data_IF_757464896741
#
_entry.id   IF_757464896741
#
_cell.length_a   1.000
_cell.length_b   1.000
_cell.length_c   1.000
_cell.angle_alpha   90.00
_cell.angle_beta   90.00
_cell.angle_gamma   90.00
#
_symmetry.space_group_name_H-M   'P 1'
#
loop_
_entity.id
_entity.type
_entity.pdbx_description
1 polymer ?
#
# COMPACT_ATOMS: atom_id res chain seq x y z
N UNK A 1 0.44 -47.74 5.11
CA UNK A 1 1.06 -46.89 6.37
C UNK A 1 2.81 -46.28 5.35
N UNK A 2 2.78 -45.12 5.38
CA UNK A 2 4.01 -44.12 4.99
C UNK A 2 4.22 -43.48 5.75
N UNK A 3 5.07 -43.14 6.61
CA UNK A 3 5.17 -41.87 7.68
C UNK A 3 5.45 -40.51 6.85
N UNK A 4 4.40 -39.74 7.70
CA UNK A 4 4.55 -38.58 7.44
C UNK A 4 5.79 -38.12 7.10
N UNK A 5 6.62 -37.67 6.24
CA UNK A 5 8.08 -37.11 6.13
C UNK A 5 8.40 -36.06 7.33
N UNK A 6 9.02 -36.38 8.00
CA UNK A 6 10.00 -35.49 9.47
C UNK A 6 10.61 -34.47 8.41
N UNK A 7 10.51 -33.43 8.07
CA UNK A 7 11.24 -32.60 7.63
C UNK A 7 12.42 -32.19 8.22
N UNK A 8 13.47 -32.47 7.55
CA UNK A 8 14.76 -32.52 8.06
C UNK A 8 15.01 -31.06 8.70
N UNK A 9 15.68 -31.05 9.51
CA UNK A 9 16.34 -29.61 10.23
C UNK A 9 17.08 -29.30 9.03
N UNK A 10 16.70 -27.76 8.78
CA UNK A 10 18.00 -27.08 7.58
C UNK A 10 19.17 -27.11 8.70
N UNK A 11 20.28 -27.25 8.13
CA UNK A 11 21.44 -27.13 8.82
C UNK A 11 21.67 -25.50 8.88
N UNK A 12 22.75 -25.58 10.15
CA UNK A 12 22.63 -23.82 10.03
C UNK A 12 23.58 -23.12 8.82
N UNK A 13 23.46 -22.87 8.26
CA UNK A 13 23.95 -21.86 7.04
C UNK A 13 24.11 -20.54 7.11
N UNK A 14 24.38 -19.56 8.45
CA UNK A 14 24.60 -18.85 9.01
C UNK A 14 26.05 -17.95 8.68
N UNK A 15 26.59 -19.22 9.30
CA UNK A 15 28.29 -18.66 9.02
C UNK A 15 29.13 -19.69 7.54
N UNK A 16 28.31 -20.32 7.32
CA UNK A 16 28.95 -20.86 5.84
C UNK A 16 29.01 -19.64 4.42
N UNK A 17 29.87 -19.75 3.96
CA UNK A 17 30.83 -18.86 2.59
C UNK A 17 30.20 -18.86 1.46
N UNK A 18 29.99 -18.26 0.83
CA UNK A 18 29.59 -18.34 -0.46
C UNK A 18 29.91 -19.16 -1.33
N UNK A 19 31.09 -19.12 -1.46
CA UNK A 19 31.80 -20.56 -2.12
C UNK A 19 31.56 -21.71 -1.65
N UNK A 20 31.29 -22.19 -0.08
CA UNK A 20 30.75 -23.30 0.01
C UNK A 20 29.53 -23.82 -0.11
N UNK A 21 28.60 -22.46 0.05
CA UNK A 21 26.87 -22.67 -0.52
C UNK A 21 27.35 -23.21 -2.33
N UNK A 22 27.95 -22.62 -2.77
CA UNK A 22 27.93 -22.75 -4.59
C UNK A 22 27.86 -24.22 -4.66
N UNK A 23 29.25 -24.96 -4.06
CA UNK A 23 29.85 -25.94 -4.48
C UNK A 23 28.66 -27.67 -3.72
N UNK A 24 27.59 -26.71 -2.59
CA UNK A 24 26.52 -27.80 -2.04
C UNK A 24 25.71 -27.64 -3.31
N UNK A 25 24.95 -26.91 -3.38
CA UNK A 25 24.28 -26.56 -4.63
C UNK A 25 24.32 -27.17 -5.66
N UNK A 26 25.75 -26.90 -6.23
CA UNK A 26 26.54 -27.61 -7.90
C UNK A 26 26.28 -29.56 -7.12
N UNK A 27 26.79 -29.34 -6.23
CA UNK A 27 26.25 -31.06 -5.55
C UNK A 27 24.80 -31.58 -5.84
N UNK A 28 24.17 -30.39 -5.24
CA UNK A 28 22.75 -31.63 -5.38
C UNK A 28 22.17 -31.53 -6.45
N UNK A 29 22.61 -30.76 -7.21
CA UNK A 29 22.10 -30.73 -8.96
C UNK A 29 20.90 -30.20 -8.82
N UNK A 30 20.61 -28.95 -8.29
CA UNK A 30 19.70 -27.72 -8.10
C UNK A 30 19.73 -26.66 -8.96
N UNK A 31 19.03 -26.24 -9.64
CA UNK A 31 18.95 -24.95 -10.42
C UNK A 31 18.99 -23.95 -9.59
N UNK A 32 20.56 -23.21 -10.30
CA UNK A 32 20.43 -21.72 -9.10
C UNK A 32 21.14 -21.00 -9.96
N UNK A 33 21.43 -19.72 -9.82
CA UNK A 33 22.12 -18.36 -10.54
C UNK A 33 23.50 -18.73 -9.72
N UNK A 34 24.65 -18.30 -10.22
CA UNK A 34 25.66 -18.62 -9.34
C UNK A 34 26.07 -17.38 -9.36
N UNK A 35 25.41 -16.19 -9.93
CA UNK A 35 25.95 -14.63 -9.23
C UNK A 35 24.77 -14.49 -8.32
N UNK A 36 23.89 -14.67 -7.91
CA UNK A 36 22.87 -14.93 -6.69
C UNK A 36 23.39 -14.30 -5.35
N UNK A 37 23.44 -13.44 -4.58
CA UNK A 37 23.67 -12.94 -3.87
C UNK A 37 23.40 -14.13 -2.70
N UNK A 38 24.28 -13.75 -1.30
CA UNK A 38 24.36 -15.24 -0.43
C UNK A 38 23.15 -15.41 0.15
N UNK A 39 22.15 -14.95 0.75
CA UNK A 39 21.09 -15.00 1.13
C UNK A 39 20.27 -15.79 0.20
N UNK A 40 20.02 -15.53 -0.72
CA UNK A 40 19.10 -16.49 -1.92
C UNK A 40 19.52 -17.35 -2.37
N UNK A 41 20.94 -17.86 -2.38
CA UNK A 41 21.82 -18.66 -2.22
C UNK A 41 21.27 -19.78 -1.12
N UNK A 42 21.44 -19.03 0.13
CA UNK A 42 21.06 -19.80 1.54
C UNK A 42 19.64 -20.55 1.28
N UNK A 43 18.81 -19.61 0.87
CA UNK A 43 17.18 -19.69 0.30
C UNK A 43 17.08 -21.18 -0.07
N UNK A 44 17.52 -21.21 -1.27
CA UNK A 44 17.62 -22.57 -1.93
C UNK A 44 18.23 -23.58 -1.69
N UNK A 45 19.16 -23.50 -0.79
CA UNK A 45 19.51 -24.75 -0.15
C UNK A 45 18.95 -25.34 0.88
N UNK A 46 18.17 -24.53 1.53
CA UNK A 46 17.51 -24.54 2.93
C UNK A 46 16.30 -25.10 1.89
N UNK A 47 16.03 -24.36 1.17
CA UNK A 47 14.49 -25.51 0.44
C UNK A 47 14.49 -26.57 -0.11
N UNK A 48 15.85 -26.97 -0.74
CA UNK A 48 16.83 -28.37 -1.01
C UNK A 48 16.91 -29.44 -0.11
N UNK A 49 17.76 -28.53 1.35
CA UNK A 49 17.12 -29.51 2.42
C UNK A 49 16.07 -30.53 2.74
N UNK A 50 15.20 -29.36 2.87
CA UNK A 50 13.98 -29.95 3.24
C UNK A 50 13.06 -30.94 2.60
N UNK A 51 13.81 -30.97 1.40
CA UNK A 51 13.08 -31.84 0.18
C UNK A 51 11.72 -31.27 -0.40
N UNK A 52 11.85 -30.03 -0.52
CA UNK A 52 11.10 -29.18 -1.15
C UNK A 52 11.51 -28.73 -3.01
N UNK A 53 12.79 -28.78 -2.41
CA UNK A 53 13.39 -28.55 -4.16
C UNK A 53 14.72 -29.68 -4.48
N UNK A 54 13.63 -30.64 -5.77
CA UNK A 54 14.57 -31.73 -6.24
C UNK A 54 15.10 -31.30 -7.52
N UNK A 55 16.15 -32.00 -7.72
CA UNK A 55 17.25 -31.59 -9.24
C UNK A 55 16.32 -31.41 -10.41
N UNK A 56 16.43 -30.74 -11.01
CA UNK A 56 15.51 -29.73 -12.35
C UNK A 56 14.30 -29.29 -11.86
N UNK A 57 14.00 -28.90 -10.87
CA UNK A 57 12.52 -28.36 -10.86
C UNK A 57 13.14 -26.76 -10.87
N UNK A 58 12.02 -26.38 -11.36
CA UNK A 58 12.29 -24.56 -11.65
C UNK A 58 12.35 -23.82 -10.23
N UNK A 59 12.89 -22.53 -10.34
CA UNK A 59 12.92 -21.75 -8.82
C UNK A 59 12.01 -20.64 -9.21
N UNK A 60 11.01 -20.27 -8.21
CA UNK A 60 9.96 -20.11 -7.19
C UNK A 60 10.75 -18.42 -6.97
N UNK A 61 11.05 -17.49 -8.04
CA UNK A 61 11.37 -16.13 -7.84
C UNK A 61 10.72 -15.48 -6.65
N UNK A 62 9.38 -15.53 -6.34
CA UNK A 62 9.12 -15.16 -5.35
C UNK A 62 8.80 -15.59 -4.20
N UNK A 63 8.76 -16.95 -3.83
CA UNK A 63 9.40 -17.58 -2.68
C UNK A 63 10.68 -17.77 -2.16
N UNK A 64 11.38 -17.39 -3.11
CA UNK A 64 12.65 -17.89 -2.47
C UNK A 64 13.56 -16.17 -2.14
N UNK A 65 12.56 -15.11 -3.05
CA UNK A 65 12.92 -13.93 -2.64
C UNK A 65 12.64 -13.34 -1.04
N UNK A 66 11.23 -14.32 -0.82
CA UNK A 66 10.48 -14.36 0.50
C UNK A 66 11.76 -14.59 1.56
N UNK A 67 11.93 -15.96 1.30
CA UNK A 67 12.74 -17.19 2.20
C UNK A 67 14.29 -16.09 2.00
N UNK A 68 14.85 -15.52 1.22
CA UNK A 68 16.15 -14.76 1.44
C UNK A 68 15.95 -13.83 1.76
N UNK A 69 14.91 -12.87 2.81
CA UNK A 69 14.53 -11.86 2.97
C UNK A 69 14.84 -12.62 4.72
N UNK A 70 14.70 -13.60 4.81
CA UNK A 70 14.89 -14.37 6.58
C UNK A 70 16.06 -13.75 7.27
N UNK A 71 16.59 -14.48 5.86
CA UNK A 71 18.63 -14.48 6.18
C UNK A 71 19.01 -13.01 6.20
N UNK A 72 18.58 -11.92 6.39
CA UNK A 72 18.15 -10.96 6.57
C UNK A 72 18.41 -10.42 7.29
N UNK A 73 17.38 -10.98 8.15
CA UNK A 73 16.94 -10.35 9.26
C UNK A 73 17.53 -10.84 10.28
N UNK A 74 18.01 -9.64 11.45
CA UNK A 74 18.02 -10.00 13.08
C UNK A 74 17.58 -11.14 13.74
N UNK A 75 17.70 -11.37 14.68
CA UNK A 75 17.29 -12.09 15.32
C UNK A 75 16.03 -11.81 16.08
N UNK A 76 16.27 -10.77 16.65
CA UNK A 76 15.14 -10.27 17.43
C UNK A 76 13.34 -10.28 15.77
N UNK A 77 14.12 -9.41 14.69
CA UNK A 77 12.92 -9.65 13.93
C UNK A 77 12.57 -10.71 13.51
N UNK A 78 13.70 -11.81 13.59
CA UNK A 78 12.97 -13.29 12.60
C UNK A 78 11.82 -13.96 14.40
N UNK A 79 12.30 -13.41 15.15
CA UNK A 79 11.04 -13.91 16.79
C UNK A 79 9.63 -13.32 16.14
N UNK A 80 10.03 -11.71 16.06
CA UNK A 80 8.99 -10.94 15.78
C UNK A 80 7.68 -11.59 14.71
N UNK A 81 8.61 -11.56 13.95
CA UNK A 81 7.64 -12.16 12.63
C UNK A 81 7.21 -14.10 12.89
N UNK A 82 8.13 -14.73 13.75
CA UNK A 82 7.48 -15.94 13.78
C UNK A 82 5.86 -15.58 15.06
N UNK A 83 6.24 -14.94 15.80
CA UNK A 83 4.87 -14.46 16.84
C UNK A 83 4.08 -14.11 15.81
N UNK A 84 4.53 -12.99 14.84
CA UNK A 84 3.21 -12.74 13.94
C UNK A 84 2.32 -13.10 12.93
N UNK A 85 3.14 -14.41 12.83
CA UNK A 85 2.80 -15.65 11.63
C UNK A 85 1.98 -16.66 12.76
N UNK A 86 1.65 -16.34 13.91
CA UNK A 86 1.45 -17.07 15.37
C UNK A 86 1.89 -18.66 14.88
N UNK A 87 3.35 -18.84 14.73
CA UNK A 87 3.85 -19.96 14.54
C UNK A 87 3.67 -20.72 16.33
N UNK A 88 3.84 -20.24 16.89
CA UNK A 88 4.01 -20.92 18.25
C UNK A 88 3.66 -19.76 19.40
N UNK A 89 3.05 -19.56 20.63
CA UNK A 89 2.74 -18.74 21.56
C UNK A 89 4.13 -18.18 22.28
N UNK A 90 5.09 -18.80 22.43
CA UNK A 90 6.26 -18.42 23.14
C UNK A 90 7.43 -18.51 22.11
N UNK A 91 8.15 -17.65 21.80
CA UNK A 91 9.65 -17.26 21.17
C UNK A 91 10.50 -16.94 21.89
N UNK A 92 10.39 -16.69 23.20
CA UNK A 92 12.02 -17.20 23.83
C UNK A 92 12.80 -18.61 23.65
N UNK A 93 13.82 -17.80 23.90
CA UNK A 93 15.02 -18.89 23.26
C UNK A 93 15.04 -19.44 22.14
N UNK A 94 14.14 -19.52 21.12
CA UNK A 94 14.33 -19.36 19.92
C UNK A 94 15.56 -18.93 18.97
N UNK A 95 16.53 -19.60 18.37
CA UNK A 95 17.79 -19.25 17.66
C UNK A 95 16.75 -19.04 16.24
N UNK A 96 17.79 -17.76 15.53
CA UNK A 96 17.25 -17.48 14.63
C UNK A 96 17.60 -18.42 13.27
N UNK A 97 17.95 -19.93 13.46
CA UNK A 97 17.71 -20.93 12.90
C UNK A 97 16.50 -21.91 13.28
N UNK A 98 16.47 -21.68 14.38
CA UNK A 98 15.04 -22.22 14.87
C UNK A 98 13.76 -21.57 14.33
N UNK A 99 13.80 -20.13 14.47
CA UNK A 99 12.99 -19.13 13.43
C UNK A 99 12.71 -19.68 12.28
N UNK A 100 14.20 -19.75 11.51
CA UNK A 100 13.88 -19.70 9.79
C UNK A 100 13.15 -21.15 9.44
N UNK A 101 13.50 -22.03 10.12
CA UNK A 101 12.83 -23.74 10.56
C UNK A 101 11.60 -23.44 10.37
N UNK A 102 11.16 -22.91 11.42
CA UNK A 102 9.51 -22.72 11.55
C UNK A 102 8.97 -21.91 10.48
N UNK A 103 9.25 -20.76 9.77
CA UNK A 103 8.61 -19.99 9.08
C UNK A 103 8.85 -20.89 7.30
N UNK A 104 9.79 -21.99 7.01
CA UNK A 104 10.25 -22.43 6.04
C UNK A 104 9.33 -23.63 6.13
N UNK A 105 9.33 -24.34 7.33
CA UNK A 105 8.16 -25.27 7.62
C UNK A 105 6.71 -24.91 7.17
N UNK A 106 6.40 -23.33 7.58
CA UNK A 106 4.97 -22.99 7.56
C UNK A 106 4.78 -23.12 6.02
N UNK A 107 5.89 -21.62 5.02
CA UNK A 107 5.73 -21.71 3.72
C UNK A 107 5.57 -23.18 2.94
N UNK A 108 6.26 -24.03 2.90
CA UNK A 108 6.18 -25.15 2.35
C UNK A 108 4.67 -25.79 3.00
N UNK A 109 4.63 -26.29 4.21
CA UNK A 109 3.01 -27.02 4.18
C UNK A 109 2.00 -26.03 3.57
N UNK A 110 2.04 -25.04 3.72
CA UNK A 110 1.04 -23.54 2.75
C UNK A 110 2.05 -23.98 1.00
N UNK A 111 2.47 -24.16 0.97
CA UNK A 111 3.02 -24.70 -1.16
C UNK A 111 2.93 -25.45 -1.61
N UNK A 112 2.71 -26.85 -0.40
CA UNK A 112 2.42 -27.80 -1.20
C UNK A 112 1.30 -28.74 -1.69
N UNK A 113 0.08 -27.90 -1.05
CA UNK A 113 -1.34 -28.19 -0.80
C UNK A 113 -1.24 -29.70 -1.35
N UNK A 114 -1.58 -30.88 -0.67
CA UNK A 114 -1.70 -32.22 -1.32
C UNK A 114 -0.56 -32.91 -1.03
N UNK A 115 -0.88 -34.35 0.11
CA UNK A 115 -2.23 -35.40 -0.28
C UNK A 115 -2.02 -36.63 0.87
N UNK A 116 -2.28 -36.42 2.40
CA UNK A 116 -1.69 -37.54 3.43
C UNK A 116 -2.39 -38.21 4.32
N UNK A 117 -3.83 -38.72 4.34
CA UNK A 117 -4.53 -39.11 5.31
C UNK A 117 -5.19 -38.38 6.14
N UNK A 118 -6.43 -38.18 5.96
CA UNK A 118 -7.28 -38.40 6.59
C UNK A 118 -7.11 -37.70 7.87
N UNK A 119 -8.02 -36.61 8.75
CA UNK A 119 -8.74 -36.65 9.53
C UNK A 119 -9.13 -34.38 9.80
N UNK A 120 -10.51 -34.54 8.94
CA UNK A 120 -11.34 -33.70 9.21
C UNK A 120 -10.75 -31.64 8.80
N UNK A 121 -11.46 -31.55 7.58
CA UNK A 121 -11.19 -30.25 6.87
C UNK A 121 -10.13 -29.52 6.58
N UNK A 122 -8.94 -29.84 6.20
CA UNK A 122 -7.91 -28.73 6.33
C UNK A 122 -7.64 -28.59 4.85
N UNK A 123 -8.37 -27.50 4.87
CA UNK A 123 -8.31 -26.78 3.31
C UNK A 123 -7.15 -26.17 2.84
N UNK A 124 -6.62 -26.84 2.05
CA UNK A 124 -5.25 -26.66 1.53
C UNK A 124 -5.16 -25.30 0.56
N UNK A 125 -4.55 -24.63 0.73
CA UNK A 125 -4.74 -23.25 0.26
C UNK A 125 -3.93 -23.00 -0.92
N UNK A 126 -4.34 -22.73 -2.08
CA UNK A 126 -3.39 -22.01 -3.83
C UNK A 126 -2.66 -21.22 -3.53
N UNK A 127 -1.77 -21.40 -3.98
CA UNK A 127 -0.54 -20.76 -4.46
C UNK A 127 -0.77 -19.60 -4.35
N UNK A 128 -1.45 -18.80 -5.64
CA UNK A 128 -1.95 -18.02 -6.06
C UNK A 128 -2.78 -16.77 -4.52
N UNK A 129 -3.17 -17.43 -4.04
CA UNK A 129 -4.02 -17.22 -2.73
C UNK A 129 -3.08 -16.66 -1.88
N UNK A 130 -1.93 -16.86 -1.53
CA UNK A 130 -0.60 -16.99 -0.75
C UNK A 130 0.21 -15.92 -1.40
N UNK A 131 0.80 -15.91 -2.67
CA UNK A 131 1.19 -14.50 -3.45
C UNK A 131 0.50 -13.52 -2.88
N UNK A 132 -0.85 -13.95 -3.01
CA UNK A 132 -1.49 -11.63 -2.78
C UNK A 132 -1.67 -12.22 -1.32
N UNK A 133 -1.97 -12.80 -0.70
CA UNK A 133 -1.57 -12.28 0.89
C UNK A 133 -0.30 -12.03 1.67
N UNK A 134 0.47 -12.65 0.84
CA UNK A 134 1.98 -12.13 1.34
C UNK A 134 2.43 -10.26 0.54
N UNK A 135 2.24 -10.01 -0.28
CA UNK A 135 1.76 -9.05 -1.18
C UNK A 135 0.90 -8.33 -0.31
N UNK A 136 -0.16 -8.87 -0.32
CA UNK A 136 -1.19 -7.73 0.82
C UNK A 136 -0.48 -7.88 2.11
N UNK A 137 0.40 -8.42 2.88
CA UNK A 137 0.82 -8.54 4.15
C UNK A 137 1.87 -7.66 4.03
N UNK A 138 3.05 -7.49 3.49
CA UNK A 138 3.95 -6.29 2.35
C UNK A 138 3.37 -5.10 2.53
N UNK A 139 2.17 -4.70 2.30
CA UNK A 139 1.42 -3.15 2.31
C UNK A 139 0.08 -3.10 2.26
N UNK A 140 -0.18 -4.18 3.97
CA UNK A 140 -1.11 -3.76 4.31
C UNK A 140 -2.08 -2.47 4.69
N UNK A 141 -1.43 -1.81 5.12
CA UNK A 141 -1.86 -0.56 5.12
C UNK A 141 -2.65 0.36 3.61
N UNK A 142 -1.90 -0.24 2.76
CA UNK A 142 -2.11 0.40 0.94
C UNK A 142 -3.70 0.01 0.81
N UNK A 143 -3.52 -1.59 0.81
CA UNK A 143 -4.94 -2.52 0.38
C UNK A 143 -5.95 -2.38 1.27
N UNK A 144 -5.76 -2.08 2.79
CA UNK A 144 -6.56 -1.77 3.72
C UNK A 144 -7.19 -0.19 3.18
N UNK A 145 -6.26 0.80 2.92
CA UNK A 145 -6.88 1.45 2.69
C UNK A 145 -7.68 1.86 1.24
N UNK A 146 -6.89 1.20 0.40
CA UNK A 146 -7.82 1.17 -1.00
C UNK A 146 -9.16 0.01 -0.59
N UNK A 147 -9.40 -0.72 -0.13
CA UNK A 147 -10.34 -1.66 0.58
C UNK A 147 -11.53 -0.87 0.48
N UNK A 148 -11.46 0.56 2.09
CA UNK A 148 -12.15 1.47 2.60
C UNK A 148 -12.93 2.39 1.62
N UNK A 149 -11.32 3.00 0.80
CA UNK A 149 -12.04 3.83 -0.04
C UNK A 149 -12.95 3.18 -1.33
N UNK A 150 -12.95 1.69 -1.46
CA UNK A 150 -13.58 1.32 -2.36
C UNK A 150 -15.08 1.27 -1.73
N UNK A 151 -15.28 0.46 -0.73
CA UNK A 151 -16.34 0.80 -0.01
C UNK A 151 -17.29 1.71 0.28
N UNK A 152 -16.29 2.76 0.38
CA UNK A 152 -16.95 4.18 0.68
C UNK A 152 -17.40 4.99 -0.97
N UNK A 153 -16.89 4.38 -1.96
CA UNK A 153 -17.77 4.75 -2.98
C UNK A 153 -19.02 3.75 -3.82
N UNK A 154 -18.91 2.35 -2.74
CA UNK A 154 -20.31 1.73 -2.58
C UNK A 154 -21.45 2.28 -2.40
N UNK A 155 -21.00 2.95 -1.16
CA UNK A 155 -21.93 3.27 -0.22
C UNK A 155 -22.25 4.40 -1.07
N UNK A 156 -21.80 5.53 -1.44
CA UNK A 156 -21.82 6.74 -1.83
C UNK A 156 -22.95 6.61 -3.41
N UNK A 157 -22.88 5.04 -3.77
CA UNK A 157 -23.99 4.99 -4.93
C UNK A 157 -24.97 3.99 -4.02
N UNK A 158 -25.15 4.04 -3.19
CA UNK A 158 -26.31 3.88 -2.57
C UNK A 158 -26.26 2.21 -2.68
N UNK A 159 -25.43 1.21 -2.32
CA UNK A 159 -25.52 -0.22 -2.88
C UNK A 159 -25.33 -0.76 -4.51
N UNK A 160 -25.24 0.58 -5.31
CA UNK A 160 -25.11 0.12 -6.77
C UNK A 160 -24.02 -1.15 -6.69
N UNK A 161 -24.17 -1.78 -7.80
CA UNK A 161 -22.63 -2.70 -7.68
C UNK A 161 -21.46 -2.38 -8.05
N UNK A 162 -20.06 -2.11 -7.37
CA UNK A 162 -19.11 -1.41 -7.64
C UNK A 162 -18.50 -1.71 -9.03
N UNK A 163 -18.33 -0.90 -10.01
CA UNK A 163 -17.75 -1.15 -11.12
C UNK A 163 -16.46 -0.80 -11.11
N UNK A 164 -15.40 -1.28 -11.11
CA UNK A 164 -13.98 -0.65 -10.95
C UNK A 164 -13.84 -0.46 -12.69
N UNK A 165 -13.29 0.41 -12.92
CA UNK A 165 -12.54 1.27 -13.76
C UNK A 165 -11.29 0.14 -14.45
N UNK A 166 -11.70 -0.54 -15.61
CA UNK A 166 -10.78 -1.90 -16.21
C UNK A 166 -11.44 -3.04 -16.10
N UNK A 167 -12.23 -3.37 -15.11
CA UNK A 167 -12.76 -4.61 -14.29
C UNK A 167 -14.28 -4.64 -14.88
N UNK A 168 -14.83 -6.22 -15.98
CA UNK A 168 -16.11 -6.40 -16.11
C UNK A 168 -16.69 -6.57 -14.96
N UNK A 169 -16.26 -6.93 -13.96
CA UNK A 169 -16.34 -7.50 -12.41
C UNK A 169 -17.07 -6.56 -11.43
N UNK A 170 -18.46 -6.96 -10.97
CA UNK A 170 -19.27 -6.14 -10.38
C UNK A 170 -19.10 -6.75 -8.98
N UNK A 171 -18.89 -6.07 -7.69
CA UNK A 171 -19.38 -6.64 -5.96
C UNK A 171 -20.30 -5.77 -5.25
N UNK A 172 -20.87 -6.42 -4.75
CA UNK A 172 -21.80 -6.00 -4.16
C UNK A 172 -21.00 -5.66 -2.29
N UNK A 173 -22.03 -5.03 -1.91
CA UNK A 173 -21.74 -4.46 -0.35
C UNK A 173 -21.53 -5.30 0.29
N UNK A 174 -22.69 -6.46 0.28
CA UNK A 174 -22.86 -7.86 1.00
C UNK A 174 -21.42 -9.03 0.90
N UNK A 175 -20.93 -8.69 -0.85
CA UNK A 175 -19.86 -9.68 -0.76
C UNK A 175 -18.70 -8.78 0.33
N UNK A 176 -18.60 -7.91 0.68
CA UNK A 176 -17.20 -7.14 1.05
C UNK A 176 -17.83 -7.94 2.92
N UNK A 177 -18.81 -7.65 3.08
CA UNK A 177 -19.67 -7.76 4.74
C UNK A 177 -18.87 -9.22 5.29
N UNK A 178 -18.95 -9.81 4.48
CA UNK A 178 -18.89 -11.38 4.60
C UNK A 178 -17.18 -11.87 4.51
N UNK A 179 -16.54 -11.10 3.58
CA UNK A 179 -15.56 -11.53 3.24
C UNK A 179 -14.34 -10.47 3.82
N UNK A 180 -14.74 -9.69 4.21
CA UNK A 180 -13.70 -8.61 5.22
C UNK A 180 -13.95 -8.57 6.66
N UNK A 181 -13.79 -9.59 7.39
CA UNK A 181 -14.44 -9.44 8.84
C UNK A 181 -13.38 -8.41 9.88
N UNK A 182 -11.98 -8.54 9.03
CA UNK A 182 -11.11 -7.26 10.11
C UNK A 182 -10.12 -7.33 9.07
N UNK A 183 -9.39 -5.81 9.31
CA UNK A 183 -8.38 -5.22 8.76
C UNK A 183 -7.45 -6.08 8.48
N UNK A 184 -6.59 -5.89 7.18
CA UNK A 184 -5.55 -6.77 6.85
C UNK A 184 -4.20 -6.76 8.00
N UNK A 185 -4.21 -5.13 8.25
CA UNK A 185 -3.19 -4.54 9.09
C UNK A 185 -3.15 -5.26 10.25
N UNK A 186 -4.53 -6.21 10.84
CA UNK A 186 -4.78 -6.53 11.92
C UNK A 186 -4.71 -7.98 12.42
N UNK A 187 -5.26 -8.40 11.08
CA UNK A 187 -5.04 -9.92 11.18
C UNK A 187 -3.69 -10.72 11.38
N UNK A 188 -2.61 -10.00 11.72
CA UNK A 188 -1.71 -10.73 12.39
C UNK A 188 -0.83 -11.40 11.32
N UNK A 189 -1.19 -12.13 10.97
CA UNK A 189 -0.56 -13.45 9.74
C UNK A 189 -0.83 -13.37 8.41
N UNK A 190 -0.18 -13.77 7.08
CA UNK A 190 -0.43 -14.07 6.13
C UNK A 190 -1.34 -14.66 5.53
N UNK A 191 -1.75 -16.01 6.85
CA UNK A 191 -2.25 -17.28 6.81
C UNK A 191 -3.64 -16.91 7.08
N UNK A 192 -4.10 -15.96 7.74
CA UNK A 192 -5.02 -15.76 8.56
C UNK A 192 -5.94 -14.85 7.00
N UNK A 193 -4.64 -14.15 6.66
CA UNK A 193 -5.57 -13.60 5.71
C UNK A 193 -6.02 -14.30 4.28
N UNK A 194 -5.15 -15.26 3.90
CA UNK A 194 -5.49 -16.36 2.95
C UNK A 194 -6.61 -17.19 3.23
N UNK A 195 -6.47 -17.85 4.73
CA UNK A 195 -7.59 -18.14 4.55
C UNK A 195 -9.08 -17.73 4.57
N UNK A 196 -9.51 -16.15 4.96
CA UNK A 196 -10.05 -15.27 4.78
C UNK A 196 -10.49 -15.28 3.43
N UNK A 197 -9.83 -14.93 2.47
CA UNK A 197 -9.81 -14.69 1.29
C UNK A 197 -9.77 -16.26 0.30
N UNK A 198 -9.33 -17.40 1.13
CA UNK A 198 -10.10 -18.62 0.70
C UNK A 198 -11.72 -18.67 0.50
N UNK A 199 -12.08 -18.02 1.57
CA UNK A 199 -13.38 -18.52 2.10
C UNK A 199 -14.38 -17.21 1.43
N UNK A 200 -14.05 -16.53 1.07
CA UNK A 200 -14.72 -15.32 0.22
C UNK A 200 -13.98 -15.07 -1.14
N UNK A 201 -14.28 -15.61 -2.16
CA UNK A 201 -13.22 -16.01 -3.62
C UNK A 201 -13.87 -14.64 -4.35
N UNK A 202 -14.62 -13.83 -4.14
CA UNK A 202 -15.25 -12.49 -4.89
C UNK A 202 -14.21 -11.52 -4.00
N UNK A 203 -13.85 -11.70 -2.91
CA UNK A 203 -13.07 -10.82 -2.13
C UNK A 203 -11.59 -10.82 -2.77
N UNK A 204 -11.14 -12.15 -3.33
CA UNK A 204 -9.73 -12.50 -3.42
C UNK A 204 -9.72 -11.86 -4.81
N UNK A 205 -10.78 -11.97 -5.53
CA UNK A 205 -10.58 -11.10 -6.95
C UNK A 205 -10.25 -10.09 -6.93
N UNK A 206 -11.44 -8.70 -5.80
CA UNK A 206 -10.82 -7.71 -5.86
C UNK A 206 -9.63 -7.50 -5.24
N UNK A 207 -9.23 -7.78 -4.61
CA UNK A 207 -8.22 -7.60 -3.56
C UNK A 207 -6.88 -7.98 -4.40
N UNK A 208 -6.55 -8.80 -5.75
CA UNK A 208 -5.83 -9.28 -6.61
C UNK A 208 -6.45 -8.14 -7.54
N UNK A 209 -7.36 -7.55 -8.23
CA UNK A 209 -7.75 -6.73 -9.07
C UNK A 209 -7.00 -5.31 -8.54
N UNK A 210 -7.33 -5.00 -7.20
CA UNK A 210 -6.63 -4.09 -6.10
C UNK A 210 -5.28 -4.19 -6.07
N UNK A 211 -4.63 -5.18 -5.97
CA UNK A 211 -2.97 -5.13 -6.09
C UNK A 211 -2.15 -5.10 -7.55
N UNK A 212 -2.94 -5.46 -8.22
CA UNK A 212 -2.71 -5.29 -9.95
C UNK A 212 -2.76 -4.30 -10.13
N UNK A 213 -3.52 -3.61 -10.21
CA UNK A 213 -3.78 -1.69 -10.49
C UNK A 213 -3.20 -0.59 -9.60
N UNK A 214 -3.34 -1.04 -8.51
CA UNK A 214 -2.99 0.11 -7.56
C UNK A 214 -2.07 -0.18 -6.68
N UNK A 215 -1.85 -1.14 -6.66
CA UNK A 215 -0.35 -1.74 -5.27
C UNK A 215 0.69 -1.30 -5.51
N UNK A 216 1.05 -0.90 -6.81
CA UNK A 216 2.35 0.17 -6.62
C UNK A 216 2.71 1.42 -6.70
N UNK A 217 1.13 2.15 -7.10
CA UNK A 217 0.95 3.63 -6.84
C UNK A 217 1.20 4.04 -5.16
N UNK A 218 0.87 3.58 -4.35
CA UNK A 218 1.26 4.03 -2.91
C UNK A 218 2.23 3.24 -2.11
N UNK A 219 2.56 3.87 -1.08
CA UNK A 219 3.58 3.50 -0.41
C UNK A 219 3.51 3.82 1.38
N UNK A 220 3.33 3.55 2.46
CA UNK A 220 2.97 4.36 3.61
C UNK A 220 4.43 5.18 3.66
N UNK A 221 4.31 6.07 4.74
CA UNK A 221 5.34 7.51 4.73
C UNK A 221 5.71 7.12 5.90
N UNK A 222 6.57 6.34 5.83
CA UNK A 222 6.98 5.98 7.10
C UNK A 222 8.71 6.59 7.35
N UNK A 223 9.07 7.01 8.32
CA UNK A 223 10.32 7.42 8.94
C UNK A 223 10.92 8.64 7.85
N UNK A 224 11.31 8.57 7.33
CA UNK A 224 11.92 10.30 6.52
C UNK A 224 11.05 10.38 5.39
N UNK A 225 9.95 9.76 4.85
CA UNK A 225 9.14 9.78 3.85
C UNK A 225 8.29 10.83 4.85
N UNK A 226 7.62 10.29 5.99
CA UNK A 226 6.56 11.04 6.78
C UNK A 226 7.10 12.60 6.98
N UNK A 227 5.97 13.57 6.40
CA UNK A 227 6.01 14.64 7.01
C UNK A 227 5.48 14.79 7.86
N UNK A 228 6.68 15.90 8.95
CA UNK A 228 6.39 16.21 10.17
C UNK A 228 5.15 17.49 10.49
N UNK A 229 4.75 17.65 11.72
CA UNK A 229 3.92 18.57 11.63
C UNK A 229 2.33 17.95 11.86
N UNK A 230 1.86 17.23 11.47
CA UNK A 230 0.38 16.13 11.46
C UNK A 230 0.67 15.57 12.82
N UNK A 231 -0.59 15.29 13.39
CA UNK A 231 -0.93 14.75 14.63
C UNK A 231 -0.28 12.81 14.35
N UNK A 232 -0.22 12.21 15.67
CA UNK A 232 0.10 11.21 15.10
C UNK A 232 -1.03 10.17 14.84
N UNK A 233 -2.27 10.43 14.86
CA UNK A 233 -3.16 9.76 14.02
C UNK A 233 -3.72 9.83 12.56
N UNK A 234 -2.94 10.95 11.63
CA UNK A 234 -2.84 11.12 10.53
C UNK A 234 -1.76 10.21 9.89
N UNK A 235 -2.60 9.36 8.91
CA UNK A 235 -2.05 7.97 8.32
C UNK A 235 -1.26 9.08 6.66
N UNK A 236 -0.01 8.73 6.80
CA UNK A 236 0.40 9.32 5.23
C UNK A 236 1.11 8.57 4.73
N UNK A 237 0.31 8.52 3.05
CA UNK A 237 1.14 7.72 1.90
C UNK A 237 1.38 8.59 1.27
N UNK A 238 3.11 7.91 0.47
CA UNK A 238 3.46 8.73 -0.79
C UNK A 238 3.01 8.01 -2.04
N UNK A 239 2.78 8.80 -3.14
CA UNK A 239 2.00 8.57 -4.33
C UNK A 239 3.72 8.05 -4.94
N UNK A 240 4.10 7.05 -5.43
CA UNK A 240 5.11 6.54 -6.27
C UNK A 240 5.04 6.28 -7.68
N UNK A 241 3.63 6.47 -8.22
CA UNK A 241 3.75 6.00 -9.96
C UNK A 241 2.72 7.10 -10.32
N UNK A 242 3.22 7.82 -11.73
CA UNK A 242 2.32 8.53 -12.10
C UNK A 242 0.91 7.66 -12.72
N UNK A 243 -0.23 8.60 -12.92
CA UNK A 243 -1.88 7.82 -13.61
C UNK A 243 -1.68 7.12 -14.18
N UNK A 244 -1.46 6.08 -15.21
CA UNK A 244 -1.32 5.11 -15.95
C UNK A 244 -2.00 6.10 -17.39
N UNK A 245 -2.95 6.82 -17.03
CA UNK A 245 -3.54 7.49 -18.33
C UNK A 245 -3.34 8.77 -18.21
N UNK A 246 -2.17 9.45 -17.50
CA UNK A 246 -1.08 11.02 -17.85
C UNK A 246 -0.88 10.70 -19.13
N UNK A 247 -0.98 12.02 -20.39
CA UNK A 247 -0.05 11.94 -21.11
C UNK A 247 1.25 12.45 -21.04
N UNK A 248 1.82 11.35 -21.20
CA UNK A 248 3.25 11.08 -21.08
C UNK A 248 4.25 12.75 -21.73
N UNK A 249 4.24 13.91 -22.24
CA UNK A 249 4.94 14.83 -21.77
C UNK A 249 4.87 15.57 -20.91
N UNK A 250 6.30 15.50 -20.21
CA UNK A 250 7.17 15.97 -19.02
C UNK A 250 7.40 17.29 -19.81
N UNK A 251 7.01 18.50 -18.88
CA UNK A 251 7.29 19.46 -19.09
C UNK A 251 8.95 19.61 -18.71
N UNK A 252 9.66 20.04 -19.74
CA UNK A 252 10.87 20.40 -19.52
C UNK A 252 11.02 20.92 -18.12
N UNK A 253 12.05 20.77 -17.00
CA UNK A 253 11.98 21.76 -15.54
C UNK A 253 12.48 23.16 -15.88
N UNK A 254 11.68 23.99 -15.53
CA UNK A 254 11.74 25.46 -15.59
C UNK A 254 13.08 25.93 -14.87
N UNK A 255 12.83 27.05 -15.28
CA UNK A 255 14.56 27.87 -14.71
C UNK A 255 14.29 27.56 -13.11
N UNK A 256 15.55 27.94 -12.52
CA UNK A 256 16.25 28.00 -11.38
C UNK A 256 15.28 29.06 -10.62
N UNK A 257 14.74 29.83 -10.81
CA UNK A 257 13.92 31.09 -10.06
C UNK A 257 12.44 30.84 -9.80
N UNK A 258 11.90 29.86 -10.23
CA UNK A 258 10.58 29.76 -10.46
C UNK A 258 10.05 28.23 -10.12
N UNK A 259 10.52 27.35 -8.99
CA UNK A 259 10.53 26.05 -8.65
C UNK A 259 9.13 25.79 -8.61
N UNK A 260 8.93 24.42 -8.24
CA UNK A 260 7.21 23.80 -8.06
C UNK A 260 6.71 24.60 -7.23
N UNK A 261 5.05 24.70 -7.38
CA UNK A 261 4.10 24.96 -6.31
C UNK A 261 3.71 24.30 -5.76
N UNK A 262 3.33 24.16 -4.09
CA UNK A 262 2.31 22.86 -3.53
C UNK A 262 1.40 23.17 -3.59
N UNK A 263 0.39 22.86 -3.48
CA UNK A 263 -1.22 22.88 -3.30
C UNK A 263 -1.88 22.09 -3.01
N UNK A 264 -2.60 22.00 -1.99
CA UNK A 264 -3.70 21.30 -1.31
C UNK A 264 -4.87 20.93 -2.09
N UNK A 265 -5.51 19.53 -1.92
CA UNK A 265 -6.78 19.60 -2.18
C UNK A 265 -7.68 18.49 -1.23
N UNK A 266 -8.70 18.92 -0.54
CA UNK A 266 -9.33 18.31 -0.22
C UNK A 266 -10.73 17.29 -0.53
N UNK A 267 -10.95 16.01 -0.80
CA UNK A 267 -11.97 15.15 -1.26
C UNK A 267 -12.24 14.15 -0.37
N UNK A 268 -13.07 13.42 -0.53
CA UNK A 268 -13.85 12.78 -0.32
C UNK A 268 -13.23 11.14 -0.50
N UNK A 269 -12.71 10.04 0.68
CA UNK A 269 -12.38 8.76 0.64
C UNK A 269 -12.50 8.09 -0.41
N UNK A 270 -13.69 7.65 -0.99
CA UNK A 270 -14.41 7.37 -2.47
C UNK A 270 -13.99 7.83 -3.40
N UNK A 271 -13.25 8.89 -4.04
CA UNK A 271 -12.19 9.49 -4.92
C UNK A 271 -11.29 8.86 -5.10
N UNK A 272 -10.33 8.40 -4.00
CA UNK A 272 -8.92 8.33 -4.21
C UNK A 272 -8.50 7.27 -5.19
N UNK A 273 -9.66 5.69 -5.57
CA UNK A 273 -9.09 5.30 -6.28
C UNK A 273 -8.86 5.55 -8.05
N UNK A 274 -9.75 6.16 -8.07
CA UNK A 274 -10.24 7.06 -9.47
C UNK A 274 -8.70 8.45 -9.24
N UNK A 275 -8.74 9.10 -8.60
CA UNK A 275 -7.36 10.00 -8.54
C UNK A 275 -5.98 9.27 -8.98
N UNK A 276 -6.23 8.10 -8.31
CA UNK A 276 -4.67 7.53 -8.43
C UNK A 276 -4.50 6.51 -10.36
N UNK A 277 -5.67 6.27 -10.37
CA UNK A 277 -5.47 5.82 -11.70
C UNK A 277 -5.96 6.52 -12.74
N UNK A 278 -6.07 7.66 -12.88
CA UNK A 278 -6.57 8.71 -14.14
C UNK A 278 -5.87 10.16 -13.85
N UNK A 279 -5.61 10.60 -12.52
CA UNK A 279 -5.18 11.99 -11.55
C UNK A 279 -6.09 12.44 -10.93
N UNK A 280 -6.02 13.58 -11.23
CA UNK A 280 -6.73 14.95 -10.91
C UNK A 280 -7.68 15.65 -12.14
N UNK A 281 -9.11 15.30 -11.80
CA UNK A 281 -9.69 15.77 -13.40
C UNK A 281 -10.54 16.98 -12.89
N UNK A 282 -10.79 17.82 -13.47
CA UNK A 282 -11.68 19.13 -13.12
C UNK A 282 -12.67 18.56 -14.77
N UNK A 283 -13.70 18.91 -13.82
CA UNK A 283 -15.40 18.61 -14.33
C UNK A 283 -15.97 20.08 -14.64
N UNK A 284 -16.19 19.71 -15.99
CA UNK A 284 -16.88 20.97 -16.49
C UNK A 284 -18.30 21.27 -16.57
N UNK A 285 -18.42 21.66 -14.88
CA UNK A 285 -19.78 21.99 -14.75
C UNK A 285 -19.42 23.47 -14.46
N UNK A 286 -20.38 24.56 -14.67
CA UNK A 286 -20.66 25.75 -14.62
C UNK A 286 -21.30 26.13 -12.88
N UNK A 287 -20.45 26.41 -12.05
CA UNK A 287 -20.44 26.73 -10.69
C UNK A 287 -19.74 28.01 -10.25
N UNK A 288 -21.04 29.00 -10.10
CA UNK A 288 -20.92 30.19 -9.79
C UNK A 288 -20.73 30.73 -11.42
N UNK A 289 -20.70 30.76 -12.00
CA UNK A 289 -20.37 31.62 -13.34
C UNK A 289 -19.27 31.13 -13.75
N UNK A 290 -18.54 30.04 -13.34
CA UNK A 290 -17.23 29.37 -14.07
C UNK A 290 -17.03 27.97 -14.43
N UNK A 291 -16.60 27.90 -15.75
CA UNK A 291 -16.71 26.62 -16.04
C UNK A 291 -15.17 25.96 -16.07
N UNK A 292 -15.41 24.72 -16.09
CA UNK A 292 -14.50 23.92 -15.18
C UNK A 292 -13.92 24.17 -14.07
N UNK A 293 -13.93 23.51 -12.75
CA UNK A 293 -13.24 23.98 -11.84
C UNK A 293 -12.65 22.75 -10.95
N UNK A 294 -11.53 22.53 -11.08
CA UNK A 294 -10.79 22.04 -9.94
C UNK A 294 -10.22 22.91 -9.12
N UNK A 295 -10.40 22.94 -7.70
CA UNK A 295 -9.79 23.83 -6.40
C UNK A 295 -9.08 23.44 -6.09
N UNK A 296 -7.99 24.27 -5.58
CA UNK A 296 -6.74 23.50 -4.65
C UNK A 296 -6.18 24.91 -3.75
N UNK A 297 -5.78 24.70 -2.58
CA UNK A 297 -5.33 25.74 -1.75
C UNK A 297 -3.93 25.91 -1.71
N UNK A 298 -3.30 26.88 -1.40
CA UNK A 298 -1.75 26.53 -1.03
C UNK A 298 -1.85 26.57 0.59
N UNK A 299 -2.59 27.03 1.37
CA UNK A 299 -2.92 26.76 2.83
C UNK A 299 -3.66 25.60 2.62
N UNK A 300 -3.05 24.38 3.31
CA UNK A 300 -4.28 22.98 4.07
C UNK A 300 -4.83 23.30 4.16
N UNK A 301 -5.22 24.33 5.35
CA UNK A 301 -6.49 24.34 6.20
C UNK A 301 -7.81 24.96 5.16
N UNK A 302 -7.78 25.71 4.19
CA UNK A 302 -8.71 26.36 3.23
C UNK A 302 -8.93 24.85 2.79
N UNK A 303 -8.23 23.57 2.30
CA UNK A 303 -8.36 22.38 1.81
C UNK A 303 -9.15 21.66 2.69
N UNK A 304 -8.71 21.71 4.01
CA UNK A 304 -9.03 21.16 4.72
C UNK A 304 -10.70 21.18 5.34
N UNK A 305 -11.77 22.10 4.63
CA UNK A 305 -12.75 22.38 4.30
C UNK A 305 -14.09 21.59 3.78
N UNK A 306 -13.19 21.15 2.55
CA UNK A 306 -13.16 20.24 1.59
C UNK A 306 -13.40 19.19 2.05
N UNK A 307 -12.61 18.43 2.64
CA UNK A 307 -12.49 17.32 3.10
C UNK A 307 -13.93 16.56 3.65
N UNK A 308 -14.65 15.70 2.70
CA UNK A 308 -15.88 15.38 2.51
C UNK A 308 -15.68 14.06 3.29
N UNK A 309 -16.16 14.32 4.88
CA UNK A 309 -16.04 13.26 5.79
C UNK A 309 -17.57 12.76 5.62
N UNK A 310 -17.37 11.34 5.08
CA UNK A 310 -18.84 11.36 5.33
C UNK A 310 -19.32 10.18 6.01
N UNK A 311 -19.99 9.82 7.46
CA UNK A 311 -20.08 8.90 8.47
C UNK A 311 -20.57 7.84 7.42
N UNK A 312 -19.28 6.64 7.34
CA UNK A 312 -19.62 5.63 7.15
C UNK A 312 -19.42 4.40 7.56
N UNK A 313 -20.61 4.15 8.13
CA UNK A 313 -21.16 2.97 9.41
C UNK A 313 -20.11 1.94 8.39
N UNK A 314 -18.85 1.43 9.12
CA UNK A 314 -17.83 0.85 8.40
C UNK A 314 -18.30 -0.83 9.57
N UNK A 315 -18.66 -1.68 8.62
CA UNK A 315 -18.96 -3.10 9.21
C UNK A 315 -17.81 -3.60 9.61
N UNK A 316 -16.42 -2.91 8.74
CA UNK A 316 -15.24 -3.68 8.89
C UNK A 316 -14.65 -3.09 10.27
N UNK A 317 -14.16 -3.90 11.26
CA UNK A 317 -14.05 -3.64 12.38
C UNK A 317 -12.49 -4.22 12.48
N UNK A 318 -11.82 -3.07 12.88
CA UNK A 318 -11.66 -2.20 13.58
C UNK A 318 -11.62 -0.97 12.31
N UNK A 319 -12.51 -0.20 11.87
CA UNK A 319 -12.23 0.83 10.73
C UNK A 319 -11.19 2.25 10.64
N UNK A 320 -9.89 1.67 10.34
CA UNK A 320 -8.89 2.27 10.53
C UNK A 320 -8.50 3.93 9.61
N UNK A 321 -10.23 3.97 8.88
CA UNK A 321 -10.26 4.82 8.21
C UNK A 321 -11.73 5.50 7.90
N UNK A 322 -12.24 4.97 8.57
CA UNK A 322 -13.90 4.94 8.96
C UNK A 322 -14.07 6.84 9.71
N UNK A 323 -15.21 7.29 8.74
CA UNK A 323 -14.78 9.09 9.43
C UNK A 323 -14.25 9.42 8.80
N UNK A 324 -12.93 9.12 7.98
CA UNK A 324 -12.00 9.59 7.21
C UNK A 324 -12.24 10.19 6.47
N UNK A 325 -11.51 11.72 5.54
CA UNK A 325 -11.39 12.16 4.37
C UNK A 325 -9.96 12.40 3.68
N UNK A 326 -9.64 12.82 2.83
CA UNK A 326 -8.28 12.63 1.86
C UNK A 326 -7.93 13.88 1.86
N UNK A 327 -6.68 14.60 2.50
CA UNK A 327 -6.23 15.96 1.71
C UNK A 327 -5.40 15.35 1.14
N UNK A 328 -5.08 15.65 -0.01
CA UNK A 328 -4.03 15.78 -1.13
C UNK A 328 -3.12 16.34 -1.12
N UNK A 329 -1.70 16.75 -1.28
CA UNK A 329 -0.57 17.38 -1.28
C UNK A 329 -0.20 17.62 -3.02
N UNK A 330 -0.32 18.02 -3.52
CA UNK A 330 0.14 18.05 -4.81
C UNK A 330 1.04 19.11 -5.60
N UNK A 331 2.46 18.54 -6.37
CA UNK A 331 3.35 19.48 -7.06
C UNK A 331 2.69 19.82 -8.43
N UNK A 332 2.87 21.18 -8.84
CA UNK A 332 2.36 21.78 -9.78
C UNK A 332 3.69 21.82 -10.46
N UNK A 333 3.98 21.59 -11.80
CA UNK A 333 5.16 21.19 -12.31
C UNK A 333 5.40 22.73 -12.72
N UNK A 334 4.71 23.96 -12.41
CA UNK A 334 4.95 25.20 -13.46
C UNK A 334 4.73 26.18 -12.69
N UNK A 335 5.16 27.32 -12.97
CA UNK A 335 4.78 29.10 -12.42
C UNK A 335 3.00 29.12 -12.51
N UNK A 336 2.93 29.88 -11.75
CA UNK A 336 1.35 29.99 -11.69
C UNK A 336 2.09 31.34 -12.90
N UNK A 337 0.67 31.33 -13.80
CA UNK A 337 0.38 32.02 -14.31
C UNK A 337 -0.79 33.45 -13.60
N UNK A 338 0.11 34.68 -14.17
CA UNK A 338 -1.14 35.74 -13.50
C UNK A 338 -2.50 35.94 -13.92
N UNK A 339 -3.06 35.21 -14.66
CA UNK A 339 -4.03 35.15 -14.79
C UNK A 339 -4.95 33.90 -14.34
N UNK A 340 -4.52 33.37 -13.28
CA UNK A 340 -5.34 31.99 -12.81
C UNK A 340 -6.21 33.05 -11.55
N UNK A 341 -7.97 32.76 -12.07
CA UNK A 341 -8.67 32.84 -11.14
C UNK A 341 -8.88 32.85 -9.96
N UNK A 342 -7.99 33.30 -8.72
CA UNK A 342 -8.71 33.29 -7.14
C UNK A 342 -9.64 33.98 -6.59
N UNK A 343 -10.06 32.96 -5.57
CA UNK A 343 -11.54 33.61 -5.10
C UNK A 343 -11.10 33.93 -3.73
N UNK A 344 -11.13 34.79 -3.14
CA UNK A 344 -10.74 35.22 -2.13
C UNK A 344 -12.28 35.15 -0.95
N UNK A 345 -12.44 34.21 0.01
CA UNK A 345 -13.74 33.21 0.52
C UNK A 345 -13.80 34.22 1.48
N UNK A 346 -14.72 35.50 1.57
CA UNK A 346 -14.82 36.00 3.41
C UNK A 346 -15.29 34.93 4.19
N UNK A 347 -14.86 34.08 4.55
CA UNK A 347 -14.80 33.23 5.87
C UNK A 347 -15.41 34.05 7.07
N UNK A 348 -16.36 34.62 7.52
CA UNK A 348 -17.25 35.65 8.23
C UNK A 348 -16.72 34.86 9.62
N UNK A 349 -16.18 34.04 10.13
CA UNK A 349 -15.66 33.39 11.16
C UNK A 349 -14.49 32.94 11.68
N UNK A 350 -13.10 33.36 10.61
CA UNK A 350 -11.79 33.09 10.71
C UNK A 350 -11.18 34.42 10.83
N UNK A 351 -11.28 35.01 12.08
CA UNK A 351 -10.50 35.73 12.45
C UNK A 351 -8.41 35.74 12.19
N UNK A 352 -8.52 35.63 10.75
CA UNK A 352 -7.25 35.13 10.01
C UNK A 352 -7.74 36.39 9.09
N UNK A 353 -7.23 37.48 8.91
CA UNK A 353 -7.95 38.48 8.01
C UNK A 353 -6.51 38.58 6.89
N UNK A 354 -6.37 37.47 6.43
CA UNK A 354 -5.38 36.91 5.24
C UNK A 354 -6.77 36.85 4.03
N UNK A 355 -6.73 37.12 2.71
CA UNK A 355 -6.88 36.04 1.87
C UNK A 355 -6.45 35.08 1.68
N UNK A 356 -6.64 33.96 1.58
CA UNK A 356 -6.14 32.35 1.32
C UNK A 356 -6.41 32.20 -0.52
N UNK A 357 -5.16 32.31 -1.35
CA UNK A 357 -5.34 31.67 -2.65
C UNK A 357 -5.53 30.63 -3.02
N UNK A 358 -7.32 30.35 -3.29
CA UNK A 358 -7.87 29.26 -3.83
C UNK A 358 -7.17 29.23 -5.42
N UNK A 359 -6.83 28.23 -6.20
CA UNK A 359 -6.51 28.09 -7.09
C UNK A 359 -7.75 27.14 -8.34
N UNK A 360 -8.20 27.98 -9.30
CA UNK A 360 -8.90 26.84 -10.03
C UNK A 360 -8.48 26.71 -11.29
N UNK A 361 -8.51 24.95 -11.51
CA UNK A 361 -7.40 24.89 -12.57
C UNK A 361 -8.76 24.12 -13.51
N UNK A 362 -8.79 24.20 -15.06
CA UNK A 362 -9.17 23.75 -16.17
C UNK A 362 -8.81 22.44 -16.74
N UNK A 363 -9.93 21.89 -17.44
CA UNK A 363 -9.08 20.60 -17.33
C UNK A 363 -8.01 20.20 -18.20
N UNK A 364 -6.87 21.44 -19.19
CA UNK A 364 -6.00 21.00 -19.23
C UNK A 364 -4.97 21.71 -18.71
N UNK A 365 -4.82 22.23 -17.55
CA UNK A 365 -3.75 22.12 -16.54
C UNK A 365 -3.66 21.37 -15.50
N UNK A 366 -5.09 20.23 -15.21
CA UNK A 366 -4.45 19.11 -14.73
C UNK A 366 -3.25 17.98 -14.54
N UNK A 367 -2.87 18.01 -16.06
CA UNK A 367 -1.65 17.24 -16.51
C UNK A 367 -0.88 18.19 -15.83
N UNK A 368 -0.84 19.17 -15.44
CA UNK A 368 0.55 20.08 -14.56
C UNK A 368 0.83 19.26 -13.41
N UNK A 369 -0.72 19.16 -12.92
CA UNK A 369 -0.23 18.80 -11.36
C UNK A 369 -0.22 16.93 -11.07
N UNK A 370 0.53 16.77 -9.92
CA UNK A 370 1.01 15.67 -10.20
C UNK A 370 0.48 15.67 -8.34
N UNK A 371 0.00 14.49 -7.46
CA UNK A 371 -0.28 13.89 -6.57
C UNK A 371 1.01 13.21 -6.26
N UNK A 372 1.45 13.70 -5.06
CA UNK A 372 3.07 13.15 -4.21
C UNK A 372 2.36 12.51 -2.85
N UNK A 373 1.66 13.36 -1.97
CA UNK A 373 1.03 12.83 -1.07
C UNK A 373 -0.27 12.34 -1.06
N UNK A 374 -0.72 11.74 0.30
CA UNK A 374 -2.15 11.57 0.25
C UNK A 374 -2.05 11.54 1.62
N UNK A 375 -2.79 12.46 2.58
CA UNK A 375 -3.29 12.71 3.83
C UNK A 375 -4.28 11.88 4.33
N UNK A 376 -4.26 10.72 5.12
CA UNK A 376 -5.90 10.11 6.01
C UNK A 376 -6.11 11.30 7.40
N UNK A 377 -7.25 11.89 6.85
CA UNK A 377 -7.84 13.09 8.25
C UNK A 377 -8.95 12.35 8.83
N UNK A 378 -8.60 11.64 10.20
CA UNK A 378 -9.70 11.15 10.80
C UNK A 378 -10.65 12.23 11.61
N UNK A 379 -11.82 11.70 12.25
CA UNK A 379 -12.72 12.82 12.60
C UNK A 379 -12.62 13.32 13.69
N UNK A 380 -11.85 12.98 14.30
CA UNK A 380 -10.66 13.78 15.36
C UNK A 380 -10.29 15.09 15.39
N UNK A 381 -9.95 15.25 14.05
CA UNK A 381 -8.96 16.37 13.66
C UNK A 381 -9.77 17.33 12.83
N UNK A 382 -11.14 16.94 12.41
CA UNK A 382 -12.00 18.19 12.34
C UNK A 382 -12.46 19.40 12.82
N UNK A 383 -12.97 18.90 13.59
CA UNK A 383 -13.32 20.08 15.08
C UNK A 383 -12.11 20.94 15.31
N UNK A 384 -11.02 20.90 15.52
CA UNK A 384 -9.35 21.54 15.52
C UNK A 384 -8.37 21.96 14.12
N UNK A 385 -9.47 22.98 13.94
CA UNK A 385 -8.56 23.99 12.43
C UNK A 385 -6.94 24.35 13.50
N UNK A 386 -7.01 24.15 14.53
CA UNK A 386 -5.41 24.18 14.85
C UNK A 386 -4.82 23.54 14.65
N UNK A 387 -4.59 21.44 14.50
CA UNK A 387 -4.33 21.02 13.88
C UNK A 387 -2.83 20.69 12.79
N UNK A 388 -3.79 21.64 11.47
CA UNK A 388 -3.17 21.72 10.34
C UNK A 388 -1.75 22.29 10.39
N UNK A 389 -0.75 21.72 10.03
CA UNK A 389 0.26 23.12 9.97
C UNK A 389 -0.06 23.58 8.92
N UNK A 390 0.54 25.01 9.88
CA UNK A 390 0.59 25.95 8.23
C UNK A 390 1.38 26.27 7.15
N UNK A 391 1.27 26.77 6.33
CA UNK A 391 1.64 26.80 4.66
C UNK A 391 3.62 27.16 5.07
N UNK A 392 3.85 27.78 6.12
CA UNK A 392 5.26 28.31 6.37
C UNK A 392 5.95 27.13 6.75
N UNK A 393 5.41 26.46 7.94
CA UNK A 393 5.94 25.11 8.25
C UNK A 393 6.03 23.97 6.87
N UNK A 394 5.08 23.38 6.24
CA UNK A 394 4.46 22.50 5.69
C UNK A 394 5.19 22.24 4.33
N UNK A 395 5.23 23.42 3.76
CA UNK A 395 5.85 24.08 2.38
C UNK A 395 7.23 23.92 1.96
N UNK A 396 8.54 23.91 2.96
CA UNK A 396 9.76 23.71 2.52
C UNK A 396 9.81 22.32 3.19
N UNK A 397 9.33 21.35 3.89
CA UNK A 397 9.09 19.87 3.63
C UNK A 397 8.37 19.24 2.71
N UNK A 398 8.09 19.60 1.62
CA UNK A 398 7.46 19.17 0.87
C UNK A 398 8.23 19.76 -0.29
N UNK A 399 8.37 20.42 -0.50
CA UNK A 399 9.74 20.91 -1.43
C UNK A 399 10.97 19.96 -1.28
N UNK A 400 11.12 19.78 0.10
CA UNK A 400 12.18 19.10 0.38
C UNK A 400 11.98 17.31 -0.25
N UNK A 401 11.23 16.54 0.56
CA UNK A 401 10.54 15.56 -0.37
C UNK A 401 10.29 15.46 -1.73
N UNK A 402 9.82 16.65 -2.40
CA UNK A 402 9.28 16.25 -3.72
C UNK A 402 10.80 16.39 -4.69
N UNK A 403 11.81 16.23 -3.78
CA UNK A 403 13.26 16.29 -4.62
C UNK A 403 13.74 14.74 -4.25
N UNK A 404 13.16 14.30 -3.41
CA UNK A 404 13.81 12.79 -3.18
C UNK A 404 13.79 11.87 -4.38
N UNK A 405 14.58 11.17 -4.50
CA UNK A 405 14.87 10.34 -5.28
C UNK A 405 13.82 9.42 -5.72
N UNK A 406 12.54 9.08 -4.69
CA UNK A 406 11.38 8.42 -5.03
C UNK A 406 10.44 9.09 -6.61
N UNK A 407 10.53 9.96 -6.24
CA UNK A 407 9.82 11.27 -7.41
C UNK A 407 10.29 11.60 -8.75
N UNK A 408 11.96 11.04 -8.58
CA UNK A 408 12.52 10.88 -9.72
C UNK A 408 11.77 10.39 -10.85
N UNK A 409 11.38 10.08 -11.72
CA UNK A 409 10.54 8.82 -13.05
C UNK A 409 9.25 9.18 -12.71
N UNK A 410 8.61 9.62 -12.11
CA UNK A 410 7.26 9.97 -11.65
C UNK A 410 7.03 11.65 -12.25
#
# INVERSE_FOLDING_TARGET
>A
MASASSLSKVLNTMSTTKKTLLRKLAASKVNFYRHSLKPVLQAVYALYQIGYLKPGMLLDPVLINTIAGWWKMTGAELRETVQKEELIHDSDGLTRIDCINLLLKDVICIWNGKEGENDLDDLSMPRSILEISAAIKLNSQVIDLLLSSVYADAILRGGYPISFPGSPQLITLDDFTEGFPENFANMGSKRKIAETLKKAPECLKLVKHLSENYGGYLIPANGKLKISGFPASVHQFVVVQAPKHSSSTSPKPNDEKTGPMVLFHGTSLSYLPSILLSGLEAKSEELYGKVSTLFMAEEPASSYFYVKRRVIESLWEPDLYSECGVLLACELSRTRKPDWDYETHPDGDVKIGRPQPIHIFGPEDTRFIKVRYVFILPDDVASDYLLAPTLSTLKPLMLKAFKSKIFQGI
#
